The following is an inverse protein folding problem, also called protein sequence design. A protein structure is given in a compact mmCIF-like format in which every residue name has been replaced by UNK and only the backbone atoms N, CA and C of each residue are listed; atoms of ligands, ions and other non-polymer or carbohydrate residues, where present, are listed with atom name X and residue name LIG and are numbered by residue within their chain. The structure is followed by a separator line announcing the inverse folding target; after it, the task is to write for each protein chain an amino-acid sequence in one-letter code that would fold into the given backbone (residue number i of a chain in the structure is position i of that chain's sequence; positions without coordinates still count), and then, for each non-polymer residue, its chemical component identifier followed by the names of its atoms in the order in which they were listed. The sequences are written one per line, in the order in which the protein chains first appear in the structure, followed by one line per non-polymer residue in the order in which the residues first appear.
data_IF_647813401646
#
_entry.id   IF_647813401646
#
_cell.length_a   1.000
_cell.length_b   1.000
_cell.length_c   1.000
_cell.angle_alpha   90.00
_cell.angle_beta   90.00
_cell.angle_gamma   90.00
#
_symmetry.space_group_name_H-M   'P 1'
#
loop_
_entity.id
_entity.type
_entity.pdbx_description
1 polymer ?
#
# COMPACT_ATOMS: atom_id res chain seq x y z
N UNK A 1 -16.29 -56.81 16.82
CA UNK A 1 -16.70 -55.83 16.35
C UNK A 1 -16.58 -54.42 16.74
N UNK A 2 -16.20 -54.48 17.87
CA UNK A 2 -16.54 -53.52 19.11
C UNK A 2 -15.49 -52.50 19.50
N UNK A 3 -14.59 -53.27 19.28
CA UNK A 3 -13.31 -52.41 20.07
C UNK A 3 -12.18 -51.65 19.19
N UNK A 4 -12.38 -51.03 17.83
CA UNK A 4 -11.47 -50.56 17.57
C UNK A 4 -12.37 -49.33 17.30
N UNK A 5 -13.72 -48.95 17.25
CA UNK A 5 -14.48 -47.44 16.99
C UNK A 5 -13.90 -46.95 18.09
N UNK A 6 -13.82 -47.34 19.46
CA UNK A 6 -13.63 -46.49 20.40
C UNK A 6 -12.16 -45.92 20.78
N UNK A 7 -11.06 -46.73 20.15
CA UNK A 7 -9.69 -45.97 20.16
C UNK A 7 -9.66 -44.33 19.07
N UNK A 8 -10.49 -43.84 18.50
CA UNK A 8 -10.33 -42.88 17.26
C UNK A 8 -11.12 -41.49 17.94
N UNK A 9 -11.80 -41.82 19.00
CA UNK A 9 -12.89 -40.80 19.34
C UNK A 9 -12.04 -39.67 20.80
N UNK A 10 -10.78 -39.99 20.52
CA UNK A 10 -9.71 -39.13 21.39
C UNK A 10 -8.98 -38.46 20.77
N UNK A 11 -8.62 -38.08 19.52
CA UNK A 11 -7.38 -37.79 18.83
C UNK A 11 -7.50 -36.45 18.50
N UNK A 12 -7.11 -35.63 18.92
CA UNK A 12 -7.00 -34.22 19.20
C UNK A 12 -6.87 -33.81 17.30
N UNK A 13 -7.90 -33.02 17.00
CA UNK A 13 -7.71 -32.33 16.13
C UNK A 13 -7.00 -31.75 15.45
N UNK A 14 -6.06 -32.11 14.17
CA UNK A 14 -4.90 -31.08 13.67
C UNK A 14 -5.17 -29.92 13.01
N UNK A 15 -4.43 -29.02 13.07
CA UNK A 15 -5.13 -27.66 12.13
C UNK A 15 -3.70 -27.48 11.35
N UNK A 16 -4.21 -27.85 10.22
CA UNK A 16 -3.30 -27.24 9.05
C UNK A 16 -3.29 -25.80 8.70
N UNK A 17 -2.59 -24.70 8.71
CA UNK A 17 -2.45 -23.71 8.32
C UNK A 17 -0.97 -22.94 8.11
N UNK A 18 -1.07 -21.83 7.36
CA UNK A 18 0.28 -21.16 6.95
C UNK A 18 0.61 -20.21 8.68
N UNK A 19 2.00 -19.84 7.90
CA UNK A 19 2.46 -18.83 8.93
C UNK A 19 1.15 -17.75 9.08
N UNK A 20 1.45 -17.44 10.18
CA UNK A 20 0.28 -16.33 10.88
C UNK A 20 1.22 -15.12 10.94
N UNK A 21 2.32 -15.03 11.04
CA UNK A 21 3.23 -13.76 11.24
C UNK A 21 2.98 -12.82 10.05
N UNK A 22 3.23 -13.13 9.17
CA UNK A 22 3.21 -12.12 7.78
C UNK A 22 1.94 -11.72 7.73
N UNK A 23 0.30 -12.10 7.99
CA UNK A 23 -0.95 -11.45 7.81
C UNK A 23 -1.09 -10.91 9.02
N UNK A 24 -0.54 -11.05 10.17
CA UNK A 24 -0.57 -10.54 11.18
C UNK A 24 -0.21 -9.14 11.30
N UNK A 25 1.30 -9.13 10.56
CA UNK A 25 1.81 -8.03 10.55
C UNK A 25 1.26 -7.03 9.36
N UNK A 26 0.27 -7.70 8.41
CA UNK A 26 -0.50 -7.02 7.74
C UNK A 26 -1.57 -6.56 7.83
N UNK A 27 -2.36 -6.94 8.89
CA UNK A 27 -3.37 -6.58 9.21
C UNK A 27 -3.06 -5.30 10.57
N UNK A 28 -2.06 -5.17 11.24
CA UNK A 28 -1.38 -4.51 11.90
C UNK A 28 -1.41 -2.92 10.61
N UNK A 29 -0.61 -3.10 9.76
CA UNK A 29 -0.67 -2.09 8.75
C UNK A 29 -1.75 -1.70 7.94
N UNK A 30 -2.87 -2.57 7.63
CA UNK A 30 -3.87 -2.16 7.26
C UNK A 30 -4.82 -1.37 8.50
N UNK A 31 -4.74 -1.82 9.62
CA UNK A 31 -5.41 -0.67 10.83
C UNK A 31 -5.06 0.52 10.91
N UNK A 32 -3.16 0.59 11.19
CA UNK A 32 -2.79 1.45 10.45
C UNK A 32 -3.37 2.56 9.24
N UNK A 33 -3.69 2.32 8.21
CA UNK A 33 -3.81 2.52 6.97
C UNK A 33 -5.85 3.17 7.31
N UNK A 34 -6.11 2.66 7.55
CA UNK A 34 -7.78 2.49 7.89
C UNK A 34 -7.47 3.95 9.29
N UNK A 35 -6.62 4.09 10.64
CA UNK A 35 -6.56 4.91 10.85
C UNK A 35 -6.41 6.29 10.83
N UNK A 36 -5.43 6.21 9.89
CA UNK A 36 -4.81 7.31 8.87
C UNK A 36 -5.70 7.72 7.73
N UNK A 37 -6.88 7.14 7.53
CA UNK A 37 -7.81 7.32 6.34
C UNK A 37 -9.09 8.18 7.75
N UNK A 38 -9.52 7.51 8.59
CA UNK A 38 -10.14 8.25 9.67
C UNK A 38 -10.05 9.26 9.91
N UNK A 39 -8.51 9.28 10.62
CA UNK A 39 -8.19 10.51 11.16
C UNK A 39 -8.24 12.33 9.88
N UNK A 40 -7.71 11.37 8.50
CA UNK A 40 -7.63 12.86 7.29
C UNK A 40 -9.12 12.67 7.20
N UNK A 41 -10.07 12.24 7.50
CA UNK A 41 -11.30 12.39 7.30
C UNK A 41 -11.70 13.40 8.12
N UNK A 42 -11.50 13.03 9.21
CA UNK A 42 -11.97 14.39 10.49
C UNK A 42 -11.43 15.16 10.77
N UNK A 43 -9.97 15.42 9.96
CA UNK A 43 -8.79 16.64 10.41
C UNK A 43 -9.59 17.71 9.48
N UNK A 44 -9.92 18.89 9.74
CA UNK A 44 -9.98 20.28 8.94
C UNK A 44 -8.43 21.11 8.99
N UNK A 45 -7.40 20.53 10.22
CA UNK A 45 -6.10 21.24 9.94
C UNK A 45 -5.72 20.85 8.57
N UNK A 46 -5.01 19.50 8.46
CA UNK A 46 -4.86 19.62 7.27
C UNK A 46 -5.31 19.81 5.91
N UNK A 47 -6.44 20.12 5.59
CA UNK A 47 -7.06 20.18 4.31
C UNK A 47 -7.44 21.95 4.03
N UNK A 48 -7.27 22.41 5.34
CA UNK A 48 -8.74 23.58 5.02
C UNK A 48 -10.23 23.53 4.99
N UNK A 49 -9.60 24.52 3.22
CA UNK A 49 -10.89 24.88 2.89
C UNK A 49 -11.22 23.51 1.72
N UNK A 50 -10.08 22.67 1.27
CA UNK A 50 -9.90 21.98 0.37
C UNK A 50 -10.89 20.61 0.50
N UNK A 51 -12.40 20.66 0.73
CA UNK A 51 -13.11 19.58 0.76
C UNK A 51 -13.35 18.24 0.21
N UNK A 52 -12.79 18.38 -1.07
CA UNK A 52 -13.08 17.49 -2.20
C UNK A 52 -11.54 17.01 -2.03
N UNK A 53 -10.45 17.22 -2.12
CA UNK A 53 -9.09 16.47 -2.13
C UNK A 53 -9.36 15.63 -0.50
N UNK A 54 -9.80 16.67 0.60
CA UNK A 54 -9.88 15.76 2.04
C UNK A 54 -11.30 14.43 1.78
N UNK A 55 -11.99 14.75 0.92
CA UNK A 55 -12.84 13.76 0.98
C UNK A 55 -12.45 12.57 -0.03
N UNK A 56 -11.60 12.66 -0.84
CA UNK A 56 -11.33 11.53 -2.21
C UNK A 56 -10.16 11.31 -1.41
N UNK A 57 -9.19 11.53 -1.06
CA UNK A 57 -8.09 11.19 -0.28
C UNK A 57 -8.25 10.52 1.08
N UNK A 58 -9.16 10.56 1.94
CA UNK A 58 -9.62 9.85 2.94
C UNK A 58 -10.72 8.80 2.32
N UNK A 59 -11.48 8.61 1.44
CA UNK A 59 -11.97 7.97 1.12
C UNK A 59 -10.91 6.63 0.26
N UNK A 60 -10.03 7.13 -0.42
CA UNK A 60 -8.93 6.38 -1.03
C UNK A 60 -8.58 5.09 -0.34
N UNK A 61 -8.10 6.02 0.95
CA UNK A 61 -6.94 5.42 1.98
C UNK A 61 -7.97 4.76 3.33
N UNK A 62 -9.07 4.65 3.21
CA UNK A 62 -10.18 3.90 3.70
C UNK A 62 -10.25 2.50 2.56
N UNK A 63 -10.72 2.96 2.05
CA UNK A 63 -11.05 1.68 0.68
C UNK A 63 -9.87 0.70 0.78
N UNK A 64 -8.60 1.46 0.36
CA UNK A 64 -7.57 0.52 0.63
C UNK A 64 -7.05 -0.11 2.16
N UNK A 65 -7.64 0.59 2.95
CA UNK A 65 -7.09 -0.07 4.34
C UNK A 65 -8.23 -1.35 4.89
N UNK A 66 -9.80 -0.86 4.86
CA UNK A 66 -10.57 -2.02 4.61
C UNK A 66 -10.76 -3.26 3.32
N UNK A 67 -10.27 -3.03 2.41
CA UNK A 67 -9.80 -4.42 1.39
C UNK A 67 -8.77 -4.79 2.35
N UNK A 68 -7.90 -4.29 2.68
CA UNK A 68 -6.39 -4.65 2.66
C UNK A 68 -6.54 -5.49 4.35
N UNK A 69 -7.10 -5.04 4.94
CA UNK A 69 -7.97 -5.80 6.16
C UNK A 69 -8.86 -7.25 6.19
N UNK A 70 -9.54 -7.12 5.29
CA UNK A 70 -10.48 -7.78 4.92
C UNK A 70 -9.91 -9.24 4.27
N UNK A 71 -8.84 -9.27 2.70
CA UNK A 71 -7.66 -9.83 2.76
C UNK A 71 -6.91 -10.17 3.68
N UNK A 72 -6.40 -9.29 4.86
CA UNK A 72 -5.68 -10.08 5.67
C UNK A 72 -6.29 -11.18 6.75
N UNK A 73 -7.46 -10.68 7.47
CA UNK A 73 -7.96 -11.34 8.50
C UNK A 73 -8.52 -12.51 7.74
N UNK A 74 -8.82 -12.69 6.56
CA UNK A 74 -9.65 -13.79 5.50
C UNK A 74 -8.08 -15.00 5.26
N UNK A 75 -6.70 -14.48 5.25
CA UNK A 75 -5.89 -15.11 5.59
C UNK A 75 -5.16 -15.25 6.89
N UNK A 76 -5.52 -14.84 7.90
CA UNK A 76 -5.88 -15.55 9.04
C UNK A 76 -6.76 -16.60 9.30
N UNK A 77 -7.89 -16.41 8.86
CA UNK A 77 -9.07 -17.30 9.26
C UNK A 77 -9.08 -18.82 7.90
N UNK A 78 -8.18 -18.68 7.02
CA UNK A 78 -8.17 -19.44 6.75
C UNK A 78 -7.52 -20.86 7.28
N UNK A 79 -8.30 -21.72 7.78
CA UNK A 79 -7.98 -23.23 8.03
C UNK A 79 -8.13 -24.41 7.97
N UNK A 80 -7.40 -25.60 7.80
CA UNK A 80 -8.27 -26.91 7.75
C UNK A 80 -7.67 -27.94 8.96
N UNK A 81 -9.19 -28.04 9.44
CA UNK A 81 -8.79 -28.61 11.00
C UNK A 81 -9.38 -30.55 10.26
N UNK A 82 -8.40 -31.04 10.65
CA UNK A 82 -8.36 -32.60 10.28
C UNK A 82 -8.66 -33.12 11.70
N UNK A 83 -9.78 -33.85 11.12
CA UNK A 83 -10.78 -34.86 12.46
C UNK A 83 -10.26 -36.33 11.95
N UNK A 84 -10.52 -37.30 12.48
CA UNK A 84 -10.47 -38.86 12.42
C UNK A 84 -11.75 -38.79 11.01
N UNK A 85 -12.94 -38.44 11.12
CA UNK A 85 -14.13 -37.99 10.86
C UNK A 85 -14.40 -37.64 9.61
N UNK A 86 -13.73 -36.29 10.17
CA UNK A 86 -14.45 -35.43 8.61
C UNK A 86 -13.47 -34.18 8.63
N UNK A 87 -13.31 -33.26 8.05
CA UNK A 87 -12.38 -32.05 7.58
C UNK A 87 -13.14 -30.82 7.62
N UNK A 88 -12.95 -29.95 8.92
CA UNK A 88 -13.32 -28.59 8.93
C UNK A 88 -12.58 -27.78 8.23
N UNK A 89 -13.05 -27.23 6.79
CA UNK A 89 -11.99 -25.84 6.41
C UNK A 89 -13.30 -24.62 6.69
N UNK A 90 -12.17 -23.82 6.65
CA UNK A 90 -12.80 -22.21 7.54
C UNK A 90 -12.17 -21.84 6.14
N UNK A 91 -12.90 -21.27 4.91
CA UNK A 91 -12.51 -20.77 3.72
C UNK A 91 -12.50 -19.30 3.80
N UNK A 92 -11.49 -18.81 4.62
CA UNK A 92 -11.94 -17.13 4.70
C UNK A 92 -12.42 -16.36 5.50
N UNK A 93 -13.67 -15.66 5.02
CA UNK A 93 -14.47 -15.60 5.81
C UNK A 93 -16.25 -15.96 5.45
N UNK A 94 -16.07 -17.07 4.84
CA UNK A 94 -17.29 -18.10 4.78
C UNK A 94 -17.52 -19.17 6.19
N UNK A 95 -18.39 -19.16 6.06
CA UNK A 95 -19.39 -20.41 7.13
C UNK A 95 -18.34 -21.58 6.88
N UNK A 96 -17.65 -22.05 8.33
CA UNK A 96 -17.23 -23.47 8.32
C UNK A 96 -17.64 -24.57 7.32
N UNK A 97 -17.09 -24.95 6.41
CA UNK A 97 -17.41 -26.13 5.77
C UNK A 97 -16.87 -27.66 6.29
N UNK A 98 -17.74 -28.60 6.70
CA UNK A 98 -17.57 -29.86 7.11
C UNK A 98 -17.22 -30.57 5.86
N UNK A 99 -16.55 -31.56 5.76
CA UNK A 99 -16.27 -31.96 4.72
C UNK A 99 -16.36 -33.94 5.20
N UNK A 100 -16.95 -34.91 4.84
CA UNK A 100 -16.95 -36.15 5.06
C UNK A 100 -15.99 -36.98 4.60
N UNK A 101 -15.98 -38.17 4.99
CA UNK A 101 -15.59 -39.19 3.86
C UNK A 101 -16.10 -39.41 3.04
N UNK A 102 -15.37 -39.45 1.56
CA UNK A 102 -15.82 -40.06 0.48
C UNK A 102 -16.69 -38.85 -0.48
N UNK A 103 -16.93 -38.35 0.26
CA UNK A 103 -17.74 -36.68 -0.05
C UNK A 103 -16.55 -35.75 -1.35
N UNK A 104 -15.55 -36.17 -1.21
CA UNK A 104 -14.42 -35.47 -2.35
C UNK A 104 -14.44 -36.12 -3.74
N UNK A 105 -14.93 -35.24 -4.99
CA UNK A 105 -14.99 -36.09 -5.54
C UNK A 105 -14.22 -35.81 -7.00
N UNK A 106 -13.16 -34.80 -6.68
CA UNK A 106 -12.28 -34.45 -7.72
C UNK A 106 -10.96 -33.40 -6.82
N UNK A 107 -9.85 -33.41 -7.44
CA UNK A 107 -8.57 -33.36 -6.82
C UNK A 107 -8.41 -32.11 -8.20
N UNK A 108 -7.16 -31.37 -8.10
CA UNK A 108 -6.21 -30.22 -8.64
C UNK A 108 -5.37 -30.05 -8.14
N UNK A 109 -4.23 -29.11 -9.05
CA UNK A 109 -3.30 -28.85 -8.19
C UNK A 109 -2.78 -27.24 -9.30
N UNK A 110 -2.73 -26.34 -8.82
CA UNK A 110 -2.84 -25.36 -8.72
C UNK A 110 -1.64 -24.30 -7.95
N UNK A 111 -1.27 -23.25 -9.16
CA UNK A 111 -0.27 -22.32 -8.64
C UNK A 111 1.27 -22.47 -8.93
N UNK A 112 2.31 -21.88 -9.12
CA UNK A 112 3.90 -21.90 -9.65
C UNK A 112 4.39 -23.06 -8.79
N UNK A 113 4.84 -23.97 -9.59
CA UNK A 113 5.26 -25.43 -9.14
C UNK A 113 4.43 -26.19 -8.26
N UNK A 114 2.70 -26.24 -8.30
CA UNK A 114 1.64 -27.25 -8.74
C UNK A 114 1.82 -27.24 -6.88
N UNK A 115 2.30 -26.36 -6.03
CA UNK A 115 2.63 -26.35 -5.00
C UNK A 115 0.85 -26.37 -4.04
N UNK A 116 0.15 -26.19 -4.32
CA UNK A 116 -1.12 -26.11 -3.96
C UNK A 116 -2.64 -26.80 -4.50
N UNK A 117 -2.95 -27.35 -3.23
CA UNK A 117 -3.99 -29.27 -3.45
C UNK A 117 -5.22 -27.89 -3.50
N UNK A 118 -6.41 -28.01 -4.20
CA UNK A 118 -7.42 -28.03 -4.24
C UNK A 118 -8.42 -29.32 -4.45
N UNK A 119 -8.91 -29.68 -3.04
CA UNK A 119 -10.26 -30.58 -3.09
C UNK A 119 -11.62 -30.11 -3.30
N UNK A 120 -12.37 -30.41 -4.35
CA UNK A 120 -13.94 -30.30 -4.44
C UNK A 120 -14.90 -31.17 -3.53
N UNK A 121 -16.05 -31.25 -3.48
CA UNK A 121 -17.29 -32.03 -3.70
C UNK A 121 -18.11 -32.25 -4.80
N UNK A 122 -19.14 -32.99 -4.49
CA UNK A 122 -20.03 -32.63 -5.59
C UNK A 122 -20.85 -31.57 -5.46
N UNK A 123 -20.77 -30.48 -4.62
CA UNK A 123 -21.75 -29.78 -3.99
C UNK A 123 -21.03 -28.29 -4.49
N UNK A 124 -20.22 -28.74 -4.80
CA UNK A 124 -19.01 -27.11 -5.18
C UNK A 124 -18.26 -26.93 -3.83
N UNK A 125 -18.35 -26.97 -2.73
CA UNK A 125 -18.03 -26.99 -1.72
C UNK A 125 -16.31 -27.57 -1.63
N UNK A 126 -15.31 -26.79 -0.88
CA UNK A 126 -14.16 -27.73 -1.54
C UNK A 126 -13.30 -26.83 -0.40
N UNK A 127 -11.85 -27.27 -0.22
CA UNK A 127 -10.62 -26.57 0.32
C UNK A 127 -9.44 -26.39 -0.68
N UNK A 128 -8.44 -25.23 0.06
CA UNK A 128 -6.99 -25.17 -1.03
C UNK A 128 -6.41 -24.91 -0.06
N UNK A 129 -5.00 -25.29 0.09
CA UNK A 129 -4.16 -25.29 0.64
C UNK A 129 -2.68 -25.70 -0.22
N UNK A 130 -1.59 -25.45 1.04
CA UNK A 130 -0.62 -25.26 0.41
C UNK A 130 0.26 -26.34 0.94
N UNK A 131 1.48 -26.77 0.36
CA UNK A 131 2.13 -27.90 0.64
C UNK A 131 3.14 -27.75 1.56
N UNK A 132 3.41 -26.59 1.87
CA UNK A 132 4.30 -25.49 2.78
C UNK A 132 3.90 -25.76 4.24
N UNK A 133 2.24 -25.66 4.40
CA UNK A 133 1.50 -25.61 5.50
C UNK A 133 1.89 -26.61 6.83
N UNK A 134 2.25 -25.71 7.69
CA UNK A 134 2.78 -26.66 9.07
C UNK A 134 1.26 -27.77 9.48
N UNK A 135 1.78 -29.11 9.07
CA UNK A 135 0.94 -30.54 9.53
C UNK A 135 0.18 -31.01 8.51
N UNK A 136 0.75 -30.91 6.88
CA UNK A 136 0.17 -30.21 5.29
C UNK A 136 0.17 -32.43 5.45
N UNK A 137 1.77 -33.05 6.23
CA UNK A 137 1.79 -34.54 6.14
C UNK A 137 -0.05 -35.28 6.54
N UNK A 138 -0.69 -34.82 8.10
CA UNK A 138 -1.63 -35.08 8.16
C UNK A 138 -2.66 -35.08 7.67
N UNK A 139 -2.58 -33.95 6.67
CA UNK A 139 -3.97 -34.26 5.85
C UNK A 139 -3.51 -35.23 4.63
N UNK A 140 -2.57 -34.88 4.37
CA UNK A 140 -2.28 -36.19 2.89
C UNK A 140 -2.85 -37.86 3.46
N UNK A 141 -2.69 -37.71 4.85
CA UNK A 141 -2.63 -39.05 5.47
C UNK A 141 -4.04 -39.26 5.53
N UNK A 142 -4.79 -38.44 5.71
CA UNK A 142 -6.56 -38.24 5.39
C UNK A 142 -7.22 -38.72 4.67
N UNK A 143 -6.29 -37.95 3.59
CA UNK A 143 -7.45 -37.98 2.53
C UNK A 143 -6.74 -39.26 1.60
N UNK A 144 -5.40 -39.73 1.88
CA UNK A 144 -5.36 -41.13 1.55
C UNK A 144 -6.05 -42.50 1.51
N UNK A 145 -6.90 -42.33 3.02
CA UNK A 145 -7.99 -43.45 3.80
C UNK A 145 -8.88 -42.77 3.22
N UNK A 146 -9.41 -41.82 2.79
CA UNK A 146 -10.70 -41.24 2.72
C UNK A 146 -11.20 -40.87 1.07
N UNK A 147 -10.34 -40.17 0.35
CA UNK A 147 -10.87 -40.17 -0.90
C UNK A 147 -11.32 -41.61 -1.63
N UNK A 148 -12.72 -40.90 -2.56
CA UNK A 148 -13.38 -41.70 -3.23
C UNK A 148 -13.05 -42.01 -4.99
N UNK A 149 -12.17 -41.15 -5.26
CA UNK A 149 -11.25 -41.66 -6.51
C UNK A 149 -10.12 -42.42 -6.54
N UNK A 150 -10.03 -43.30 -6.98
CA UNK A 150 -9.11 -44.25 -7.87
C UNK A 150 -7.53 -43.79 -6.88
N UNK A 151 -7.08 -44.45 -6.47
CA UNK A 151 -6.12 -43.64 -5.41
C UNK A 151 -4.58 -43.10 -6.80
N UNK A 152 -4.49 -44.30 -7.87
CA UNK A 152 -4.26 -44.17 -9.06
C UNK A 152 -3.68 -42.49 -9.83
N UNK A 153 -4.82 -42.18 -9.09
CA UNK A 153 -4.78 -40.60 -10.04
C UNK A 153 -4.31 -39.55 -9.15
N UNK A 154 -4.38 -40.17 -7.76
CA UNK A 154 -3.71 -39.20 -6.78
C UNK A 154 -2.15 -39.70 -6.06
N UNK A 155 -2.06 -40.72 -6.32
CA UNK A 155 -0.24 -40.56 -6.75
C UNK A 155 0.38 -40.65 -7.78
N UNK A 156 0.11 -40.50 -8.79
CA UNK A 156 0.58 -39.49 -10.48
C UNK A 156 0.64 -38.22 -10.03
N UNK A 157 -0.59 -37.61 -8.90
CA UNK A 157 -0.63 -35.79 -8.95
C UNK A 157 0.35 -35.84 -7.75
N UNK A 158 0.75 -36.57 -6.78
CA UNK A 158 1.83 -36.07 -6.05
C UNK A 158 3.07 -36.65 -6.54
N UNK A 159 3.36 -37.45 -7.04
CA UNK A 159 4.29 -37.21 -8.21
C UNK A 159 4.78 -35.86 -8.30
N UNK A 160 3.93 -35.40 -9.66
CA UNK A 160 4.13 -34.20 -9.78
C UNK A 160 4.04 -32.77 -8.88
N UNK A 161 4.07 -33.34 -7.50
CA UNK A 161 3.94 -32.12 -6.67
C UNK A 161 5.05 -32.13 -6.24
N UNK A 162 5.97 -33.06 -6.79
CA UNK A 162 7.55 -33.42 -6.18
C UNK A 162 8.82 -32.36 -6.27
N UNK A 163 7.85 -31.02 -7.40
CA UNK A 163 8.84 -30.28 -8.29
C UNK A 163 9.64 -29.27 -7.52
N UNK A 164 8.67 -28.76 -6.31
CA UNK A 164 9.59 -27.83 -5.31
C UNK A 164 9.64 -28.55 -3.87
N UNK A 165 11.28 -28.55 -3.64
CA UNK A 165 11.48 -29.00 -2.48
C UNK A 165 11.50 -28.22 -1.20
N UNK A 166 11.70 -27.07 -1.40
CA UNK A 166 11.72 -25.73 -0.17
C UNK A 166 11.00 -25.20 -0.58
N UNK A 167 10.47 -24.36 0.58
CA UNK A 167 9.20 -22.97 0.81
C UNK A 167 10.30 -22.14 0.35
N UNK A 168 10.09 -21.71 -0.95
CA UNK A 168 10.38 -20.44 -2.02
C UNK A 168 10.91 -18.87 -0.93
N UNK A 169 11.53 -19.18 -0.14
CA UNK A 169 11.44 -18.08 1.52
C UNK A 169 11.73 -16.91 0.86
N UNK A 170 12.79 -16.70 0.09
CA UNK A 170 13.19 -15.35 -0.94
C UNK A 170 12.72 -15.37 -1.72
N UNK A 171 11.73 -16.18 -2.53
CA UNK A 171 10.91 -15.18 -3.66
C UNK A 171 9.99 -14.72 -2.43
N UNK A 172 9.21 -15.49 -1.47
CA UNK A 172 7.98 -14.98 -1.15
C UNK A 172 8.02 -13.88 -0.17
N UNK A 173 9.20 -13.56 1.05
CA UNK A 173 10.05 -12.29 1.09
C UNK A 173 10.55 -11.43 0.00
N UNK A 174 10.48 -11.31 -1.03
CA UNK A 174 10.76 -10.49 -2.12
C UNK A 174 8.91 -10.36 -2.61
N UNK A 175 8.63 -11.03 -2.90
CA UNK A 175 7.10 -10.89 -3.28
C UNK A 175 6.59 -9.57 -2.45
N UNK A 176 6.52 -9.75 -0.80
CA UNK A 176 6.41 -9.27 0.15
C UNK A 176 6.76 -7.95 0.31
N UNK A 177 8.12 -7.90 -0.07
CA UNK A 177 8.78 -6.78 -0.03
C UNK A 177 8.46 -5.61 -0.94
N UNK A 178 8.40 -6.39 -2.05
CA UNK A 178 7.87 -5.59 -3.43
C UNK A 178 6.16 -4.87 -3.32
N UNK A 179 5.19 -5.69 -2.93
CA UNK A 179 3.86 -5.64 -2.84
C UNK A 179 3.88 -4.45 -1.03
N UNK A 180 4.63 -4.40 -0.46
CA UNK A 180 4.49 -3.54 0.71
C UNK A 180 5.26 -2.44 -0.20
N UNK A 181 6.22 -2.06 -0.87
CA UNK A 181 6.70 -1.22 -1.31
C UNK A 181 6.00 -0.44 -2.27
N UNK A 182 5.34 -1.30 -3.37
CA UNK A 182 4.12 -0.96 -4.00
C UNK A 182 3.21 -0.31 -3.42
N UNK A 183 2.70 -0.75 -2.65
CA UNK A 183 1.40 -0.25 -1.32
C UNK A 183 1.83 1.10 -1.01
N UNK A 184 3.25 1.24 0.01
CA UNK A 184 3.66 2.54 0.16
C UNK A 184 3.78 3.36 -1.00
N UNK A 185 3.99 3.46 -2.04
CA UNK A 185 4.19 4.14 -3.23
C UNK A 185 3.09 4.61 -3.52
N UNK A 186 2.46 3.52 -3.66
CA UNK A 186 0.64 4.39 -4.69
C UNK A 186 -0.01 5.13 -2.84
N UNK A 187 0.13 4.88 -2.16
CA UNK A 187 -0.17 5.35 -0.96
C UNK A 187 0.33 6.84 -0.78
N UNK A 188 1.39 7.57 -1.27
CA UNK A 188 2.21 8.62 -0.92
C UNK A 188 1.90 9.23 -2.02
N UNK A 189 1.79 8.54 -3.49
CA UNK A 189 1.81 9.03 -4.62
C UNK A 189 0.48 9.69 -4.79
N UNK A 190 -0.67 8.90 -4.64
CA UNK A 190 -2.22 9.09 -5.12
C UNK A 190 -2.67 10.06 -3.75
N UNK A 191 -2.89 9.47 -2.26
CA UNK A 191 -3.37 10.83 -1.44
C UNK A 191 -2.37 11.63 -1.08
N UNK A 192 -0.52 11.26 -1.12
CA UNK A 192 0.00 12.18 -0.05
C UNK A 192 0.41 12.91 -1.08
N UNK A 193 0.70 13.15 -2.51
CA UNK A 193 0.63 14.69 -3.32
C UNK A 193 -0.55 15.82 -2.95
N UNK A 194 -1.38 15.06 -2.71
CA UNK A 194 -2.65 16.20 -2.97
C UNK A 194 -2.79 16.70 -1.79
N UNK A 195 -2.37 15.75 -0.43
CA UNK A 195 -2.56 16.03 0.92
C UNK A 195 -1.15 17.48 0.93
N UNK A 196 -0.45 17.28 0.49
CA UNK A 196 1.00 18.28 0.90
C UNK A 196 0.25 19.54 -0.19
N UNK A 197 -0.59 19.68 -1.53
CA UNK A 197 -0.79 20.79 -1.84
C UNK A 197 -2.21 21.50 -1.34
N UNK A 198 -3.13 20.54 -0.41
CA UNK A 198 -4.10 21.28 0.26
C UNK A 198 -3.55 21.70 1.75
N UNK A 199 -2.50 20.96 2.40
CA UNK A 199 -1.83 21.69 3.76
C UNK A 199 -1.27 22.68 2.96
N UNK A 200 -0.28 22.68 2.08
CA UNK A 200 -0.05 24.44 1.73
C UNK A 200 -0.37 25.42 1.33
N UNK A 201 -1.26 25.10 0.56
CA UNK A 201 -2.79 26.08 0.62
C UNK A 201 -3.36 26.16 1.86
N UNK A 202 -3.76 25.71 3.01
CA UNK A 202 -4.17 25.54 3.83
C UNK A 202 -4.00 26.45 5.14
N UNK A 203 -2.03 26.04 4.57
CA UNK A 203 -0.72 26.99 5.99
C UNK A 203 0.22 27.53 5.13
N UNK A 204 -0.47 28.53 4.69
CA UNK A 204 0.80 29.34 4.66
C UNK A 204 1.61 30.59 5.46
N UNK A 205 2.55 30.22 5.39
CA UNK A 205 3.45 30.74 6.16
C UNK A 205 4.71 32.38 5.31
N UNK A 206 4.99 33.24 6.13
CA UNK A 206 5.73 34.30 5.87
C UNK A 206 7.30 34.33 6.24
N UNK A 207 7.79 34.21 5.49
CA UNK A 207 9.66 33.82 5.28
C UNK A 207 10.21 34.96 4.67
N UNK A 208 11.05 35.44 5.25
CA UNK A 208 12.04 36.81 4.53
C UNK A 208 13.01 35.98 3.93
N UNK A 209 13.60 36.19 2.81
CA UNK A 209 14.23 35.59 2.15
C UNK A 209 15.23 36.77 1.14
N UNK A 210 16.81 36.63 1.24
CA UNK A 210 17.72 37.25 0.29
C UNK A 210 17.19 36.86 -1.46
N UNK A 211 16.73 37.49 -2.35
CA UNK A 211 16.76 37.13 -3.74
C UNK A 211 17.77 37.92 -4.14
N UNK A 212 18.82 36.99 -5.00
CA UNK A 212 20.06 37.30 -5.57
C UNK A 212 19.84 37.09 -7.35
N UNK A 213 19.21 36.52 -7.39
CA UNK A 213 19.04 36.41 -8.69
C UNK A 213 17.29 35.72 -9.68
N UNK A 214 16.88 35.90 -10.34
CA UNK A 214 16.10 35.49 -11.05
C UNK A 214 15.83 35.03 -12.41
N UNK A 215 15.15 34.14 -12.61
CA UNK A 215 15.27 33.15 -13.94
C UNK A 215 13.44 32.75 -14.45
N UNK A 216 12.99 32.77 -15.56
CA UNK A 216 11.58 32.47 -16.18
C UNK A 216 12.40 31.36 -16.94
N UNK A 217 11.42 30.13 -16.39
CA UNK A 217 11.93 28.76 -16.77
C UNK A 217 10.67 28.05 -16.76
N UNK A 218 10.72 26.81 -17.46
CA UNK A 218 9.37 26.01 -17.94
C UNK A 218 9.23 24.67 -16.99
N UNK A 219 8.38 24.82 -15.79
CA UNK A 219 8.60 23.72 -15.17
C UNK A 219 7.36 22.71 -15.77
N UNK A 220 8.03 21.17 -16.17
CA UNK A 220 7.32 20.64 -16.68
C UNK A 220 7.05 19.17 -15.99
N UNK A 221 5.51 18.70 -15.54
CA UNK A 221 5.70 17.26 -15.04
C UNK A 221 5.17 16.32 -16.08
N UNK A 222 7.15 16.23 -16.12
CA UNK A 222 6.99 14.74 -17.45
C UNK A 222 6.66 13.29 -16.55
N UNK A 223 5.41 12.86 -17.12
CA UNK A 223 5.40 11.46 -16.75
C UNK A 223 5.82 10.82 -17.68
N UNK A 224 6.83 9.13 -17.33
CA UNK A 224 7.31 8.34 -18.29
C UNK A 224 6.62 8.22 -19.77
N UNK A 225 5.19 8.53 -19.56
CA UNK A 225 4.28 7.88 -20.83
C UNK A 225 4.32 9.24 -21.45
N UNK A 226 5.27 10.30 -21.48
CA UNK A 226 4.82 11.49 -22.48
C UNK A 226 3.66 12.17 -22.06
N UNK A 227 2.48 11.91 -21.18
CA UNK A 227 1.58 13.13 -20.65
C UNK A 227 2.47 13.95 -19.85
N UNK A 228 2.29 14.96 -19.99
CA UNK A 228 3.25 16.14 -19.17
C UNK A 228 2.77 17.39 -19.53
N UNK A 229 2.05 18.51 -18.46
CA UNK A 229 1.81 19.96 -18.49
C UNK A 229 3.08 20.35 -18.14
N UNK A 230 3.56 21.22 -19.20
CA UNK A 230 4.54 22.42 -18.98
C UNK A 230 3.73 23.63 -18.65
N UNK A 231 4.58 24.39 -17.44
CA UNK A 231 3.76 25.57 -17.13
C UNK A 231 4.72 26.24 -16.83
N UNK A 232 4.58 27.97 -17.21
CA UNK A 232 5.17 29.12 -17.34
C UNK A 232 5.98 29.59 -15.54
N UNK A 233 7.31 29.58 -15.06
CA UNK A 233 7.03 29.67 -14.12
C UNK A 233 8.60 30.52 -13.59
N UNK A 234 8.78 30.87 -12.61
CA UNK A 234 10.16 32.05 -12.20
C UNK A 234 10.85 30.91 -10.91
N UNK A 235 12.30 30.82 -11.41
CA UNK A 235 12.96 30.22 -10.04
C UNK A 235 13.98 31.39 -9.54
N UNK A 236 13.22 31.66 -8.74
CA UNK A 236 14.36 32.38 -7.64
C UNK A 236 15.22 31.93 -6.82
N UNK A 237 16.91 32.53 -6.72
CA UNK A 237 17.74 32.38 -6.11
C UNK A 237 17.31 33.18 -5.08
N UNK A 238 17.99 32.32 -3.98
CA UNK A 238 18.14 33.31 -2.56
C UNK A 238 19.16 32.89 -1.77
N UNK A 239 19.83 33.49 -0.90
CA UNK A 239 21.17 33.10 0.27
C UNK A 239 20.64 32.37 1.32
N UNK A 240 19.48 32.90 1.71
CA UNK A 240 18.74 32.21 2.91
C UNK A 240 18.24 31.05 2.89
N UNK A 241 16.78 31.02 1.94
CA UNK A 241 15.91 29.92 1.65
C UNK A 241 15.99 29.10 0.28
N UNK A 242 16.96 29.23 -0.37
CA UNK A 242 17.72 28.46 -1.42
C UNK A 242 16.67 28.27 -2.35
N UNK A 243 16.61 27.60 -3.23
CA UNK A 243 15.77 28.28 -4.94
C UNK A 243 14.60 27.50 -4.43
N UNK A 244 13.96 28.39 -4.91
CA UNK A 244 12.18 28.36 -4.55
C UNK A 244 11.69 28.73 -6.06
N UNK A 245 10.40 28.66 -6.43
CA UNK A 245 9.49 28.46 -7.39
C UNK A 245 8.16 28.65 -7.45
N UNK A 246 8.16 30.04 -8.10
CA UNK A 246 6.88 30.89 -8.35
C UNK A 246 6.55 30.56 -9.58
N UNK A 247 5.27 30.00 -9.32
CA UNK A 247 4.78 29.69 -10.02
C UNK A 247 2.61 30.33 -10.64
N UNK A 248 2.74 30.81 -9.08
CA UNK A 248 0.66 31.13 -9.38
C UNK A 248 1.10 32.26 -9.83
N UNK A 249 0.14 32.34 -10.55
CA UNK A 249 0.26 33.87 -11.55
C UNK A 249 1.12 34.25 -12.23
N UNK A 250 2.27 33.33 -12.53
CA UNK A 250 2.99 33.13 -13.80
C UNK A 250 2.58 32.75 -15.04
N UNK A 251 2.59 33.29 -16.56
CA UNK A 251 1.56 33.19 -17.37
C UNK A 251 2.83 33.09 -18.51
N UNK A 252 3.32 32.25 -20.05
CA UNK A 252 3.75 32.74 -20.95
C UNK A 252 4.32 33.97 -21.17
N UNK A 253 3.41 34.97 -21.24
CA UNK A 253 3.24 36.65 -22.05
C UNK A 253 4.31 37.23 -20.61
N UNK A 254 3.99 36.62 -19.52
CA UNK A 254 4.57 38.09 -18.18
C UNK A 254 5.83 37.11 -17.40
N UNK A 255 5.96 35.91 -17.70
CA UNK A 255 7.31 35.40 -17.19
C UNK A 255 8.36 36.33 -17.00
N UNK A 256 8.93 36.57 -18.23
CA UNK A 256 10.15 37.39 -18.48
C UNK A 256 10.20 38.49 -17.61
N UNK A 257 8.74 39.38 -17.69
CA UNK A 257 8.97 40.60 -17.01
C UNK A 257 9.07 40.16 -15.75
N UNK A 258 8.03 39.27 -15.32
CA UNK A 258 8.46 39.15 -13.52
C UNK A 258 9.79 38.61 -13.00
N UNK A 259 10.01 37.82 -13.90
CA UNK A 259 11.83 37.45 -13.74
C UNK A 259 12.50 38.87 -13.79
N UNK A 260 12.79 39.58 -14.84
CA UNK A 260 13.29 40.69 -14.83
C UNK A 260 13.15 41.60 -13.46
N UNK A 261 11.72 41.77 -13.59
CA UNK A 261 11.38 42.39 -11.96
C UNK A 261 12.69 42.18 -10.89
N UNK A 262 12.42 41.16 -10.48
CA UNK A 262 13.51 40.63 -8.83
C UNK A 262 15.10 40.35 -9.40
N UNK A 263 14.95 40.38 -10.59
CA UNK A 263 16.57 40.10 -11.07
C UNK A 263 17.54 41.37 -10.96
N UNK A 264 16.56 42.19 -11.18
CA UNK A 264 16.77 43.82 -11.60
C UNK A 264 17.25 44.59 -10.16
N UNK A 265 16.19 44.01 -9.10
CA UNK A 265 16.59 44.58 -7.74
C UNK A 265 16.79 43.29 -6.58
N UNK A 266 17.76 42.75 -6.54
CA UNK A 266 18.07 42.20 -5.16
C UNK A 266 18.17 42.96 -4.01
N UNK A 267 17.59 42.10 -3.16
CA UNK A 267 17.22 42.24 -1.45
C UNK A 267 16.66 41.42 -1.28
N UNK A 268 16.51 42.03 0.66
CA UNK A 268 15.03 40.89 1.16
C UNK A 268 14.00 41.12 0.89
N UNK A 269 13.37 40.03 0.37
CA UNK A 269 11.92 40.32 -0.24
C UNK A 269 10.97 39.45 1.09
N UNK A 270 9.82 39.56 1.49
CA UNK A 270 9.03 38.93 2.42
C UNK A 270 8.30 38.01 1.01
N UNK A 271 8.43 36.80 1.41
CA UNK A 271 7.85 35.44 0.29
C UNK A 271 6.70 34.80 1.54
N UNK A 272 5.27 34.32 0.25
CA UNK A 272 4.16 33.39 1.25
C UNK A 272 4.60 32.02 0.64
N UNK A 273 4.92 31.21 1.42
CA UNK A 273 5.26 29.60 0.89
C UNK A 273 4.46 28.86 1.86
N UNK A 274 4.23 27.63 1.33
CA UNK A 274 3.69 26.30 1.53
C UNK A 274 4.58 26.23 3.09
N UNK A 275 3.76 25.86 4.62
CA UNK A 275 4.64 25.70 5.01
C UNK A 275 5.06 24.62 5.51
N UNK A 276 4.03 23.55 4.92
CA UNK A 276 4.96 22.08 4.56
C UNK A 276 5.36 21.82 3.63
N UNK A 277 5.67 22.28 2.48
CA UNK A 277 6.68 22.01 1.91
C UNK A 277 7.87 22.49 1.92
N UNK A 278 7.52 23.76 2.50
CA UNK A 278 8.73 24.83 2.76
C UNK A 278 9.43 23.89 3.99
N UNK A 279 9.17 23.66 5.04
CA UNK A 279 9.38 22.95 6.03
C UNK A 279 10.03 21.30 5.77
N UNK A 280 9.61 20.75 4.56
CA UNK A 280 10.39 19.62 3.65
C UNK A 280 11.64 20.14 3.33
N UNK A 281 11.48 20.82 2.47
CA UNK A 281 12.42 21.46 1.67
C UNK A 281 13.85 22.10 2.89
N UNK A 282 13.57 22.56 3.79
CA UNK A 282 14.97 22.92 4.98
C UNK A 282 15.20 21.87 5.43
N UNK A 283 14.55 20.78 5.90
CA UNK A 283 14.88 19.59 7.06
C UNK A 283 15.37 18.41 5.76
N UNK A 284 15.22 18.14 5.00
CA UNK A 284 15.47 16.57 4.35
C UNK A 284 16.80 16.76 3.63
N UNK A 285 17.30 15.83 3.99
CA UNK A 285 18.75 15.26 3.90
C UNK A 285 19.00 14.79 2.40
N UNK A 286 17.48 14.80 1.73
CA UNK A 286 17.63 14.07 -0.01
C UNK A 286 16.46 15.07 -0.92
N UNK A 287 16.52 15.38 -1.92
CA UNK A 287 16.19 16.20 -3.31
C UNK A 287 14.94 16.02 -2.48
N UNK A 288 14.26 17.28 -2.58
CA UNK A 288 12.80 17.14 -2.57
C UNK A 288 12.11 18.48 -3.51
N UNK A 289 10.71 18.06 -3.77
CA UNK A 289 10.24 19.00 -4.73
C UNK A 289 10.72 20.80 -4.16
N UNK A 290 10.81 21.54 -5.18
CA UNK A 290 10.88 22.78 -4.38
C UNK A 290 9.82 23.35 -4.04
N UNK A 291 9.93 24.44 -2.77
CA UNK A 291 8.46 24.26 -2.02
C UNK A 291 8.00 25.69 -3.52
N UNK A 292 6.33 25.83 -3.32
CA UNK A 292 5.56 26.66 -3.76
C UNK A 292 5.77 28.18 -3.20
N UNK A 293 5.98 29.22 -3.94
CA UNK A 293 5.45 30.66 -3.79
C UNK A 293 4.21 31.03 -3.91
N UNK A 294 3.49 31.35 -2.97
CA UNK A 294 2.52 31.79 -3.36
C UNK A 294 2.41 33.57 -3.44
N UNK A 295 2.97 34.12 -2.92
CA UNK A 295 3.44 35.81 -3.43
C UNK A 295 4.45 36.40 -2.96
N UNK A 296 5.47 36.94 -3.69
CA UNK A 296 6.31 37.63 -3.39
C UNK A 296 5.82 39.02 -2.66
N UNK A 297 5.86 39.71 -1.35
CA UNK A 297 4.96 40.86 -1.40
C UNK A 297 7.05 41.83 -1.45
N UNK A 298 6.19 43.36 -1.63
CA UNK A 298 7.66 44.21 -1.84
C UNK A 298 8.62 44.22 -1.14
N UNK A 299 9.95 44.70 -0.79
CA UNK A 299 11.40 44.39 -0.55
C UNK A 299 10.83 44.86 1.22
N UNK A 300 11.22 44.30 2.36
CA UNK A 300 11.29 44.64 3.42
C UNK A 300 11.96 46.14 3.65
N UNK A 301 11.15 47.39 3.77
CA UNK A 301 11.70 48.34 3.93
C UNK A 301 11.86 48.87 5.54
N UNK A 302 13.12 48.38 5.94
CA UNK A 302 13.68 48.72 6.82
C UNK A 302 15.19 49.70 6.57
N UNK A 303 15.80 50.72 6.91
CA UNK A 303 14.98 52.00 7.71
C UNK A 303 15.33 53.64 6.42
N UNK A 304 14.38 54.04 6.95
CA UNK A 304 14.81 55.44 6.41
C UNK A 304 16.11 55.98 6.83
N UNK A 305 17.19 56.25 5.96
CA UNK A 305 18.78 57.61 6.49
C UNK A 305 18.10 58.52 7.02
N UNK A 306 18.08 59.23 8.27
CA UNK A 306 18.66 59.95 8.47
C UNK A 306 19.36 59.86 9.84
#
# INVERSE_FOLDING_TARGET
MGETAQAVAGARPVTVRGGVIAPIAWTALCAGVLALGVWLASTRLVFGGAWFTQLWTSGLVLVAGVLGLYLSIGSIRNRIRVFPDRLEVVPHMRRTVTISPGELVGFSASGPGNTTIRGRTARGRGFSTDRFRRHHDVLVRWLEQNATEPWTAFTTFFGKLTVDREPRRVRNALFTLFSVAFFLTTLSMFPGLPVMIAYDDAHQEQVTCTITSARAVTVSNRSLKGVGSSHPAVSLETTDCGHLTLSRGIFADNRDAVARRYDRAPGPYRLTVGGGGFWLWQHASVPVPEPTVYSVDEPATGAPTG
#
